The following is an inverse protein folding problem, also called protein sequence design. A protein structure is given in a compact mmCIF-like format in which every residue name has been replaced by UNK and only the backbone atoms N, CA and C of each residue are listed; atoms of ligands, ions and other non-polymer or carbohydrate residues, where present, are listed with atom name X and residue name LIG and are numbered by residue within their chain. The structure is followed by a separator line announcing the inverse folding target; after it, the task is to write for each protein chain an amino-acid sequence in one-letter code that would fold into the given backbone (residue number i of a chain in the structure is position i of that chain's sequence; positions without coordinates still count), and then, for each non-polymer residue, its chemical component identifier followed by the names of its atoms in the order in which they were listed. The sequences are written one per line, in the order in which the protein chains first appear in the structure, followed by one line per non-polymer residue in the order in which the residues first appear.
data_IF_880718813040
#
_entry.id   IF_880718813040
#
_cell.length_a   1.000
_cell.length_b   1.000
_cell.length_c   1.000
_cell.angle_alpha   90.00
_cell.angle_beta   90.00
_cell.angle_gamma   90.00
#
_symmetry.space_group_name_H-M   'P 1'
#
loop_
_entity.id
_entity.type
_entity.pdbx_description
1 polymer ?
#
# COMPACT_ATOMS: atom_id res chain seq x y z
N UNK A 1 21.39 -26.43 4.17
CA UNK A 1 19.77 -25.27 4.36
C UNK A 1 19.35 -24.46 2.98
N UNK A 2 20.24 -23.69 2.91
CA UNK A 2 20.33 -22.74 1.05
C UNK A 2 20.62 -23.64 0.17
N UNK A 3 20.25 -24.90 0.16
CA UNK A 3 20.61 -25.31 -1.50
C UNK A 3 19.82 -24.65 -2.65
N UNK A 4 20.47 -24.89 -3.74
CA UNK A 4 19.45 -24.47 -4.88
C UNK A 4 18.01 -25.76 -5.27
N UNK A 5 18.39 -26.41 -5.08
CA UNK A 5 17.60 -27.29 -4.68
C UNK A 5 16.51 -27.03 -3.65
N UNK A 6 16.65 -26.95 -2.18
CA UNK A 6 15.84 -26.58 -1.13
C UNK A 6 15.06 -25.28 -1.82
N UNK A 7 15.79 -24.15 -2.55
CA UNK A 7 15.12 -22.89 -2.25
C UNK A 7 13.92 -23.48 -3.87
N UNK A 8 14.18 -23.88 -4.18
CA UNK A 8 13.53 -24.34 -5.71
C UNK A 8 12.00 -24.85 -4.85
N UNK A 9 11.67 -25.86 -3.83
CA UNK A 9 10.95 -26.51 -3.61
C UNK A 9 10.04 -25.41 -3.08
N UNK A 10 10.50 -24.57 -2.19
CA UNK A 10 10.04 -23.20 -1.70
C UNK A 10 9.40 -22.70 -2.90
N UNK A 11 10.39 -22.38 -4.11
CA UNK A 11 9.77 -21.05 -4.86
C UNK A 11 8.35 -21.58 -5.31
N UNK A 12 8.88 -22.72 -5.94
CA UNK A 12 7.96 -23.64 -6.59
C UNK A 12 6.36 -24.19 -5.93
N UNK A 13 5.97 -24.26 -4.33
CA UNK A 13 4.95 -24.22 -3.46
C UNK A 13 4.97 -22.90 -3.38
N UNK A 14 5.19 -21.59 -2.94
CA UNK A 14 4.54 -20.39 -3.13
C UNK A 14 4.24 -19.65 -4.65
N UNK A 15 4.79 -19.97 -5.70
CA UNK A 15 4.30 -19.69 -7.21
C UNK A 15 3.70 -20.91 -7.68
N UNK A 16 3.21 -22.06 -7.32
CA UNK A 16 2.65 -23.01 -8.32
C UNK A 16 1.02 -22.31 -8.17
N UNK A 17 0.29 -21.89 -7.23
CA UNK A 17 -1.11 -21.09 -7.30
C UNK A 17 -1.68 -21.98 -6.39
N UNK A 18 -0.88 -22.88 -5.76
CA UNK A 18 -1.81 -23.94 -4.81
C UNK A 18 -2.39 -23.57 -3.33
N UNK A 19 -2.30 -22.26 -3.03
CA UNK A 19 -2.27 -21.22 -1.80
C UNK A 19 -3.19 -20.76 -2.26
N UNK A 20 -4.29 -19.97 -1.41
CA UNK A 20 -4.62 -18.30 -1.19
C UNK A 20 -3.33 -17.21 -1.42
N UNK A 21 -3.28 -16.75 -1.77
CA UNK A 21 -2.81 -15.37 -2.06
C UNK A 21 -1.94 -14.88 -0.96
N UNK A 22 -2.78 -14.73 -0.02
CA UNK A 22 -2.55 -13.78 1.52
C UNK A 22 -1.43 -14.63 2.21
N UNK A 23 -2.29 -16.03 2.52
CA UNK A 23 -1.14 -17.37 2.79
C UNK A 23 -0.02 -17.56 2.21
N UNK A 24 0.24 -17.60 0.52
CA UNK A 24 1.54 -17.26 0.23
C UNK A 24 1.87 -16.29 0.25
N UNK A 25 1.58 -15.20 0.36
CA UNK A 25 3.01 -14.15 1.38
C UNK A 25 3.16 -14.51 2.21
N UNK A 26 2.85 -14.42 2.89
CA UNK A 26 2.83 -15.07 4.65
C UNK A 26 4.49 -16.09 4.29
N UNK A 27 3.84 -16.82 3.57
CA UNK A 27 4.90 -18.34 3.50
C UNK A 27 6.21 -17.41 2.51
N UNK A 28 6.27 -16.72 2.09
CA UNK A 28 6.84 -15.95 0.88
C UNK A 28 7.78 -14.52 1.72
N UNK A 29 7.02 -14.32 3.04
CA UNK A 29 7.54 -13.00 3.61
C UNK A 29 8.58 -13.80 4.59
N UNK A 30 8.11 -15.31 5.20
CA UNK A 30 9.06 -16.47 6.03
C UNK A 30 10.38 -16.53 5.89
N UNK A 31 10.11 -16.66 4.14
CA UNK A 31 11.31 -17.19 3.32
C UNK A 31 12.46 -16.03 3.23
N UNK A 32 11.95 -14.63 2.36
CA UNK A 32 12.57 -13.48 1.99
C UNK A 32 13.37 -12.39 2.90
N UNK A 33 12.61 -12.60 4.39
CA UNK A 33 13.13 -11.88 5.46
C UNK A 33 13.87 -13.01 6.04
N UNK A 34 14.40 -14.07 6.04
CA UNK A 34 15.02 -15.02 6.44
C UNK A 34 14.99 -15.60 7.81
N UNK A 35 13.51 -15.28 7.94
CA UNK A 35 12.42 -15.66 9.43
C UNK A 35 12.90 -17.55 9.60
N UNK A 36 12.42 -17.87 8.38
CA UNK A 36 13.03 -19.60 8.10
C UNK A 36 13.79 -19.99 7.21
N UNK A 37 14.66 -20.87 7.21
CA UNK A 37 15.30 -21.77 5.99
C UNK A 37 14.46 -22.66 4.98
N UNK A 38 14.57 -22.61 4.10
CA UNK A 38 13.96 -23.38 3.27
C UNK A 38 13.30 -25.02 3.88
N UNK A 39 14.21 -25.70 4.37
CA UNK A 39 13.81 -27.06 5.39
C UNK A 39 13.06 -26.31 5.98
N UNK A 40 12.66 -25.69 7.23
CA UNK A 40 11.96 -25.53 8.18
C UNK A 40 10.55 -25.15 7.45
N UNK A 41 10.69 -24.29 6.57
CA UNK A 41 9.35 -23.73 6.30
C UNK A 41 8.64 -24.99 5.03
N UNK A 42 9.24 -25.88 4.80
CA UNK A 42 9.04 -27.52 4.16
C UNK A 42 8.06 -28.50 5.54
N UNK A 43 8.89 -28.55 6.64
CA UNK A 43 8.24 -28.64 7.91
C UNK A 43 6.88 -28.61 8.34
N UNK A 44 6.61 -27.13 8.18
CA UNK A 44 5.48 -26.62 8.76
C UNK A 44 4.52 -26.50 7.58
N UNK A 45 5.40 -27.00 6.17
CA UNK A 45 3.94 -26.75 4.84
C UNK A 45 2.30 -27.78 5.43
N UNK A 46 2.71 -28.61 5.79
CA UNK A 46 1.64 -29.55 5.94
C UNK A 46 0.54 -29.30 6.77
N UNK A 47 1.42 -28.58 8.48
CA UNK A 47 0.59 -27.56 9.46
C UNK A 47 -0.49 -26.41 8.23
N UNK A 48 0.23 -25.86 7.56
CA UNK A 48 -0.33 -24.38 6.80
C UNK A 48 -1.46 -25.25 5.71
N UNK A 49 -1.28 -25.97 5.25
CA UNK A 49 -2.18 -26.33 4.33
C UNK A 49 -3.44 -27.20 5.08
N UNK A 50 -3.40 -27.39 6.23
CA UNK A 50 -4.28 -27.98 6.98
C UNK A 50 -4.83 -27.13 7.62
N UNK A 51 -4.51 -26.09 8.03
CA UNK A 51 -5.12 -24.81 8.04
C UNK A 51 -5.80 -23.76 7.32
N UNK A 52 -5.00 -23.67 6.67
CA UNK A 52 -5.56 -23.22 4.83
C UNK A 52 -6.78 -23.76 4.49
N UNK A 53 -7.19 -25.07 4.18
CA UNK A 53 -8.20 -25.81 4.49
C UNK A 53 -9.37 -25.41 5.35
N UNK A 54 -9.16 -24.92 6.39
CA UNK A 54 -10.14 -24.73 7.66
C UNK A 54 -10.46 -23.44 7.47
N UNK A 55 -9.27 -22.26 7.30
CA UNK A 55 -9.69 -21.28 6.97
C UNK A 55 -8.29 -20.31 6.40
N UNK A 56 -8.22 -19.83 5.28
CA UNK A 56 -7.12 -19.04 4.87
C UNK A 56 -6.99 -17.31 5.76
N UNK A 57 -7.95 -17.02 6.10
CA UNK A 57 -7.62 -15.88 6.74
C UNK A 57 -7.47 -16.42 8.39
N UNK A 58 -7.10 -17.07 8.92
CA UNK A 58 -6.90 -17.90 9.89
C UNK A 58 -5.31 -18.68 9.94
N UNK A 59 -5.27 -18.95 8.73
CA UNK A 59 -3.85 -19.16 7.86
C UNK A 59 -2.61 -18.19 7.66
N UNK A 60 -3.17 -17.04 7.54
CA UNK A 60 -2.60 -16.08 6.73
C UNK A 60 -2.42 -15.16 7.87
N UNK A 61 -3.44 -14.83 9.08
CA UNK A 61 -3.00 -14.37 10.44
C UNK A 61 -2.07 -15.04 11.35
N UNK A 62 -2.30 -16.41 11.57
CA UNK A 62 -1.24 -17.39 12.41
C UNK A 62 0.36 -16.97 11.51
N UNK A 63 0.23 -17.21 10.76
CA UNK A 63 1.86 -17.12 9.88
C UNK A 63 2.33 -15.36 10.30
N UNK A 64 1.71 -14.90 10.02
CA UNK A 64 1.63 -13.30 10.73
C UNK A 64 2.27 -12.45 11.63
N UNK A 65 1.51 -13.06 12.05
CA UNK A 65 1.68 -13.65 13.79
C UNK A 65 2.83 -14.02 14.23
N UNK A 66 2.99 -14.96 13.97
CA UNK A 66 4.51 -16.17 14.07
C UNK A 66 5.44 -15.20 13.71
N UNK A 67 5.76 -14.67 12.04
CA UNK A 67 6.69 -13.52 12.14
C UNK A 67 6.85 -12.94 12.66
N UNK A 68 6.09 -11.53 13.02
CA UNK A 68 6.19 -10.99 14.51
C UNK A 68 6.77 -11.56 15.95
N UNK A 69 6.22 -12.53 16.44
CA UNK A 69 6.91 -13.17 17.26
C UNK A 69 8.57 -13.61 17.25
N UNK A 70 8.42 -14.11 16.24
CA UNK A 70 10.33 -14.49 16.06
C UNK A 70 10.81 -13.40 15.69
N UNK A 71 10.47 -12.14 14.81
CA UNK A 71 11.21 -11.27 14.73
C UNK A 71 11.14 -10.16 15.74
N UNK A 72 10.97 -10.36 17.13
CA UNK A 72 10.43 -9.14 18.57
C UNK A 72 10.88 -8.33 18.26
N UNK A 73 10.93 -6.79 18.89
CA UNK A 73 11.46 -5.73 19.22
C UNK A 73 13.17 -5.40 18.71
N UNK A 74 13.26 -5.32 17.07
CA UNK A 74 13.99 -4.73 16.34
C UNK A 74 15.66 -5.21 16.81
N UNK A 75 15.62 -6.41 16.86
CA UNK A 75 16.54 -7.47 16.80
C UNK A 75 16.02 -8.55 15.63
N UNK A 76 16.13 -8.26 14.05
CA UNK A 76 16.53 -9.17 12.97
C UNK A 76 16.75 -10.83 13.34
N UNK A 77 16.58 -11.58 14.43
CA UNK A 77 16.50 -12.50 14.63
C UNK A 77 16.01 -13.64 13.46
N UNK A 78 16.79 -14.49 13.38
CA UNK A 78 16.33 -15.81 12.62
C UNK A 78 16.07 -16.74 13.42
N UNK A 79 15.23 -17.87 12.75
CA UNK A 79 14.81 -18.73 14.16
C UNK A 79 16.39 -20.05 14.09
N UNK A 80 17.39 -19.64 13.58
CA UNK A 80 18.53 -20.57 14.17
C UNK A 80 19.49 -20.03 14.93
N UNK A 81 18.88 -18.57 15.64
CA UNK A 81 19.16 -18.17 16.98
C UNK A 81 18.71 -19.15 18.15
N UNK A 82 17.72 -19.94 18.04
CA UNK A 82 16.84 -20.56 19.10
C UNK A 82 17.70 -21.69 18.89
N UNK A 83 18.86 -21.85 19.53
CA UNK A 83 19.45 -22.97 20.27
C UNK A 83 18.46 -24.38 20.37
N UNK A 84 18.53 -25.62 19.66
CA UNK A 84 17.59 -26.47 20.27
C UNK A 84 16.29 -26.56 20.06
N UNK A 85 15.62 -25.64 19.38
CA UNK A 85 14.27 -25.78 18.95
C UNK A 85 13.65 -26.20 17.42
N UNK A 86 12.57 -27.01 17.87
CA UNK A 86 11.92 -27.19 16.60
C UNK A 86 11.00 -26.15 16.14
N UNK A 87 10.98 -25.89 14.42
CA UNK A 87 10.38 -24.89 13.84
C UNK A 87 8.53 -25.39 13.89
N UNK A 88 8.58 -26.83 14.31
CA UNK A 88 7.09 -27.58 13.74
C UNK A 88 6.60 -27.53 15.49
N UNK A 89 7.24 -27.64 16.59
CA UNK A 89 6.65 -27.20 17.58
C UNK A 89 6.58 -25.95 18.41
N UNK A 90 7.43 -24.94 17.79
CA UNK A 90 7.22 -24.23 17.64
C UNK A 90 5.80 -23.05 17.30
N UNK A 91 5.59 -23.59 15.98
CA UNK A 91 4.59 -23.20 15.30
C UNK A 91 3.16 -23.72 15.70
N UNK A 92 2.98 -24.73 16.63
CA UNK A 92 2.36 -25.60 16.81
C UNK A 92 1.88 -24.66 18.63
N UNK A 93 2.61 -24.50 18.97
CA UNK A 93 2.63 -23.47 20.52
C UNK A 93 1.93 -22.13 20.26
N UNK A 94 2.57 -22.19 18.83
CA UNK A 94 2.03 -20.69 18.24
C UNK A 94 0.42 -20.58 18.29
N UNK A 95 -0.04 -22.03 17.31
CA UNK A 95 -1.17 -21.79 16.88
C UNK A 95 -2.00 -22.12 18.45
N UNK A 96 -1.99 -22.89 19.59
CA UNK A 96 -2.53 -23.28 20.28
C UNK A 96 -2.69 -21.58 21.84
N UNK A 97 -1.30 -20.64 21.51
CA UNK A 97 -1.38 -19.51 21.88
C UNK A 97 -2.01 -18.68 21.41
N UNK A 98 -2.44 -18.60 19.80
CA UNK A 98 -3.57 -18.02 19.32
C UNK A 98 -4.64 -18.00 19.39
N UNK A 99 -4.89 -19.84 19.67
CA UNK A 99 -6.61 -20.05 20.07
C UNK A 99 -6.83 -19.48 21.64
N UNK A 100 -5.87 -19.28 22.33
CA UNK A 100 -6.46 -19.17 23.46
C UNK A 100 -6.49 -17.53 23.94
N UNK A 101 -5.09 -17.11 23.18
CA UNK A 101 -5.77 -15.26 23.14
C UNK A 101 -7.37 -15.03 22.57
N UNK A 102 -7.93 -14.39 23.11
CA UNK A 102 -9.32 -13.81 22.89
C UNK A 102 -9.15 -13.19 21.57
N UNK A 103 -10.13 -13.42 20.44
CA UNK A 103 -9.82 -13.00 19.11
C UNK A 103 -9.89 -11.71 18.88
N UNK A 104 -8.89 -11.13 18.27
CA UNK A 104 -8.09 -9.67 17.86
C UNK A 104 -9.56 -9.97 17.03
N UNK A 105 -10.75 -9.42 17.63
CA UNK A 105 -11.91 -8.71 16.06
C UNK A 105 -11.28 -7.83 15.25
N UNK A 106 -11.01 -7.99 14.42
CA UNK A 106 -10.51 -7.15 13.20
C UNK A 106 -11.17 -6.39 13.01
N UNK A 107 -10.82 -5.15 13.88
CA UNK A 107 -11.69 -3.94 13.91
C UNK A 107 -11.65 -3.47 12.49
N UNK A 108 -12.61 -3.32 12.16
CA UNK A 108 -13.27 -3.56 10.70
C UNK A 108 -12.45 -2.18 9.59
N UNK A 109 -11.91 -2.75 9.03
CA UNK A 109 -10.62 -1.58 8.14
C UNK A 109 -11.87 -0.63 7.79
N UNK A 110 -11.80 0.94 8.41
CA UNK A 110 -12.58 2.03 7.83
C UNK A 110 -12.35 2.07 6.69
N UNK A 111 -14.15 2.69 6.09
CA UNK A 111 -14.31 2.95 4.07
C UNK A 111 -13.26 4.07 4.05
N UNK A 112 -12.12 4.68 5.01
CA UNK A 112 -11.15 5.43 4.41
C UNK A 112 -9.86 4.82 3.63
N UNK A 113 -9.69 3.71 4.23
CA UNK A 113 -8.31 2.19 4.49
C UNK A 113 -8.31 1.29 4.42
N UNK A 114 -7.18 0.11 3.55
CA UNK A 114 -7.40 -0.60 3.19
C UNK A 114 -5.59 -1.12 4.20
N UNK A 115 -6.16 -3.05 3.73
CA UNK A 115 -5.12 -3.56 3.73
C UNK A 115 -4.23 -3.70 3.15
N UNK A 116 -3.04 -2.89 3.06
CA UNK A 116 -1.63 -2.70 1.75
C UNK A 116 -0.41 -3.73 2.40
N UNK A 117 -0.25 -4.54 1.25
CA UNK A 117 0.94 -5.64 1.63
C UNK A 117 2.11 -5.01 1.10
N UNK A 118 3.35 -4.78 1.54
CA UNK A 118 4.40 -4.19 1.21
C UNK A 118 5.73 -5.00 0.49
N UNK A 119 6.43 -4.65 -0.46
CA UNK A 119 7.56 -4.92 -0.80
C UNK A 119 9.17 -3.52 -0.40
N UNK A 120 10.04 -3.79 0.36
CA UNK A 120 10.68 -3.06 0.44
C UNK A 120 11.98 -3.70 -0.29
N UNK A 121 12.35 -2.70 -1.28
CA UNK A 121 13.65 -3.38 -2.22
C UNK A 121 15.00 -2.79 -1.41
N UNK A 122 15.64 -3.81 -0.77
CA UNK A 122 17.21 -2.93 -0.69
C UNK A 122 18.20 -3.31 -1.69
N UNK A 123 19.50 -2.86 -1.37
CA UNK A 123 20.78 -2.85 -2.42
C UNK A 123 21.05 -4.71 -2.39
N UNK A 124 20.65 -5.42 -1.26
CA UNK A 124 21.24 -7.01 -1.17
C UNK A 124 19.88 -7.48 -1.26
N UNK A 125 18.76 -7.38 -0.95
CA UNK A 125 17.57 -8.23 -0.60
C UNK A 125 16.31 -7.28 -0.82
N UNK A 126 14.98 -8.67 -0.57
CA UNK A 126 14.14 -7.98 -0.75
C UNK A 126 13.27 -8.52 0.06
N UNK A 127 12.34 -7.26 1.00
CA UNK A 127 11.77 -8.04 2.42
C UNK A 127 9.98 -7.71 2.15
N UNK A 128 9.27 -8.56 3.01
CA UNK A 128 8.37 -8.57 2.64
C UNK A 128 7.52 -8.13 4.13
N UNK A 129 6.42 -7.15 4.02
CA UNK A 129 5.80 -7.03 5.04
C UNK A 129 4.30 -6.72 4.86
N UNK A 130 3.36 -6.81 6.19
CA UNK A 130 2.15 -6.69 5.76
C UNK A 130 1.11 -7.96 6.33
N UNK A 131 -0.28 -7.71 5.86
CA UNK A 131 -0.93 -6.45 5.92
C UNK A 131 -0.71 -5.46 6.59
N UNK A 132 -0.29 -3.89 6.43
CA UNK A 132 -0.38 -2.78 7.05
C UNK A 132 -1.63 -2.15 6.36
N UNK A 133 -2.01 -1.19 7.81
CA UNK A 133 -3.23 -0.15 7.60
C UNK A 133 -2.58 0.52 6.94
N UNK A 134 -3.01 1.36 5.70
CA UNK A 134 -2.88 2.55 4.63
C UNK A 134 -3.83 3.64 4.60
N UNK A 135 -3.80 4.59 4.35
CA UNK A 135 -4.99 5.11 4.06
C UNK A 135 -5.03 5.18 2.03
N UNK A 136 -5.93 4.56 2.07
CA UNK A 136 -6.88 4.47 0.96
C UNK A 136 -6.81 5.11 -0.39
N UNK A 137 -6.45 5.17 -1.31
CA UNK A 137 -6.66 6.86 -2.65
C UNK A 137 -8.58 5.94 -3.58
N UNK A 138 -8.20 6.94 -4.71
CA UNK A 138 -9.29 7.06 -5.70
C UNK A 138 -9.22 6.08 -6.39
N UNK A 139 -7.60 5.47 -6.50
CA UNK A 139 -7.67 3.90 -7.63
C UNK A 139 -8.06 2.91 -6.91
N UNK A 140 -7.32 2.67 -5.79
CA UNK A 140 -7.62 1.31 -5.24
C UNK A 140 -8.76 0.79 -4.93
N UNK A 141 -9.36 2.58 -4.40
CA UNK A 141 -10.97 2.27 -3.96
C UNK A 141 -12.36 1.88 -5.01
N UNK A 142 -11.63 1.95 -6.31
CA UNK A 142 -12.54 1.79 -7.33
C UNK A 142 -12.45 0.90 -7.74
N UNK A 143 -11.41 -0.46 -7.40
CA UNK A 143 -11.84 -2.13 -7.23
C UNK A 143 -11.94 -2.70 -6.13
N UNK A 144 -12.80 -2.52 -5.57
CA UNK A 144 -13.16 -3.68 -4.03
C UNK A 144 -13.13 -4.72 -4.33
N UNK A 145 -12.07 -5.29 -3.42
CA UNK A 145 -12.25 -7.00 -3.29
C UNK A 145 -10.80 -7.06 -4.08
N UNK A 146 -9.94 -6.41 -4.69
CA UNK A 146 -8.89 -6.83 -5.48
C UNK A 146 -7.46 -5.88 -4.51
N UNK A 147 -7.77 -5.52 -3.24
CA UNK A 147 -6.42 -4.96 -3.03
C UNK A 147 -5.55 -5.59 -2.32
N UNK A 148 -5.43 -6.59 -3.04
CA UNK A 148 -4.35 -7.80 -2.77
C UNK A 148 -3.39 -8.15 -4.28
N UNK A 149 -4.02 -7.12 -4.80
CA UNK A 149 -3.90 -6.81 -6.57
C UNK A 149 -3.08 -5.31 -6.57
N UNK A 150 -2.67 -4.75 -5.61
CA UNK A 150 -1.69 -3.39 -5.06
C UNK A 150 -0.98 -3.70 -3.93
N UNK A 151 -0.03 -3.69 -4.62
CA UNK A 151 1.27 -3.42 -3.43
C UNK A 151 1.80 -2.08 -3.64
N UNK A 152 2.37 -1.79 -2.24
CA UNK A 152 3.25 -0.62 -1.83
C UNK A 152 4.40 -0.95 -1.97
N UNK A 153 5.71 -0.94 -3.09
CA UNK A 153 6.96 -0.68 -3.15
C UNK A 153 7.93 -0.21 -2.83
N UNK A 154 9.02 -0.11 -1.57
CA UNK A 154 9.59 0.87 -1.46
C UNK A 154 11.11 0.73 -1.81
N UNK A 155 11.74 1.56 -2.26
CA UNK A 155 13.36 1.47 -2.16
C UNK A 155 14.09 2.06 -1.59
N UNK A 156 15.10 0.98 -0.26
CA UNK A 156 15.37 2.01 1.07
C UNK A 156 16.57 1.44 1.14
N UNK A 157 17.57 1.73 1.93
CA UNK A 157 18.88 0.94 2.23
C UNK A 157 18.41 -0.08 3.64
N UNK A 158 19.33 -0.95 4.05
CA UNK A 158 19.31 -2.08 4.63
C UNK A 158 19.08 -1.61 6.27
N UNK A 159 19.13 -0.16 6.59
CA UNK A 159 18.74 0.15 7.69
C UNK A 159 17.39 1.36 8.03
N UNK A 160 17.02 0.95 6.86
CA UNK A 160 15.38 1.45 6.19
C UNK A 160 15.39 3.13 6.39
N UNK A 161 16.07 3.30 6.06
CA UNK A 161 16.86 4.96 5.47
C UNK A 161 16.84 5.04 3.90
N UNK A 162 16.96 6.30 3.25
CA UNK A 162 16.27 6.81 2.23
C UNK A 162 18.29 5.87 1.75
N UNK A 163 17.95 5.53 0.22
CA UNK A 163 19.51 5.48 -0.17
C UNK A 163 20.25 6.95 -0.56
N UNK A 164 21.02 7.26 -0.04
CA UNK A 164 21.86 8.45 0.24
C UNK A 164 22.99 7.96 -1.47
N UNK A 165 23.01 9.40 -2.31
CA UNK A 165 24.26 9.29 -2.72
C UNK A 165 25.47 9.37 -2.48
N UNK A 166 26.50 7.90 -2.70
CA UNK A 166 27.66 7.88 -2.13
C UNK A 166 28.60 8.59 -3.50
N UNK A 167 29.50 9.26 -2.92
CA UNK A 167 30.96 9.48 -4.29
C UNK A 167 31.51 8.06 -4.76
N UNK A 168 31.83 7.37 -3.44
CA UNK A 168 32.79 5.96 -3.83
C UNK A 168 31.90 4.89 -4.41
N UNK A 169 30.44 5.27 -4.45
CA UNK A 169 29.81 4.28 -5.23
C UNK A 169 29.29 4.59 -6.31
N UNK A 170 29.92 3.39 -7.53
CA UNK A 170 28.39 4.01 -9.04
C UNK A 170 27.77 3.61 -8.88
N UNK A 171 26.74 4.98 -8.15
CA UNK A 171 24.91 5.22 -8.33
C UNK A 171 24.57 5.18 -9.13
N UNK A 172 25.09 5.55 -10.20
CA UNK A 172 23.88 5.42 -11.57
C UNK A 172 24.20 3.84 -12.26
N UNK A 173 25.54 3.25 -12.03
CA UNK A 173 25.34 1.40 -12.06
C UNK A 173 24.30 0.64 -11.49
N UNK A 174 24.29 1.31 -9.94
CA UNK A 174 23.47 0.81 -9.17
C UNK A 174 22.02 0.92 -9.44
N UNK A 175 21.96 1.60 -9.88
CA UNK A 175 20.50 2.45 -9.67
C UNK A 175 19.72 2.15 -11.41
N UNK A 176 20.66 1.81 -12.07
CA UNK A 176 20.29 0.86 -13.38
C UNK A 176 19.93 -0.13 -13.21
N UNK A 177 21.06 -0.86 -12.16
CA UNK A 177 20.99 -2.73 -12.24
C UNK A 177 20.17 -2.59 -11.53
N UNK A 178 20.07 -2.46 -10.33
CA UNK A 178 19.28 -2.89 -8.92
C UNK A 178 18.07 -2.53 -9.01
N UNK A 179 17.86 -0.92 -9.02
CA UNK A 179 16.29 -0.10 -9.00
C UNK A 179 15.59 -0.20 -10.16
N UNK A 180 16.65 -0.09 -11.06
CA UNK A 180 16.03 0.05 -12.51
C UNK A 180 15.16 -1.04 -13.49
N UNK A 181 15.74 -2.19 -12.73
CA UNK A 181 15.32 -3.73 -13.21
C UNK A 181 13.70 -4.26 -12.42
N UNK A 182 13.43 -3.57 -11.09
CA UNK A 182 12.30 -3.67 -10.10
C UNK A 182 11.50 -2.53 -10.98
N UNK A 183 12.08 -1.11 -11.66
CA UNK A 183 10.89 0.04 -12.64
C UNK A 183 10.50 -0.24 -13.53
N UNK A 184 11.61 -1.29 -14.35
CA UNK A 184 10.92 -1.74 -15.69
C UNK A 184 10.94 -2.97 -15.75
N UNK A 185 10.81 -4.08 -15.10
CA UNK A 185 10.56 -5.45 -15.40
C UNK A 185 9.21 -5.74 -14.23
N UNK A 186 8.63 -7.00 -14.31
CA UNK A 186 7.65 -7.12 -13.09
C UNK A 186 8.00 -7.65 -11.93
N UNK A 187 7.73 -7.59 -11.17
CA UNK A 187 8.14 -8.04 -9.50
C UNK A 187 6.97 -9.63 -9.42
N UNK A 188 7.92 -10.42 -8.90
CA UNK A 188 7.37 -11.62 -9.30
C UNK A 188 7.12 -11.98 -7.49
N UNK A 189 5.86 -11.98 -7.14
CA UNK A 189 5.83 -12.68 -5.65
C UNK A 189 4.44 -13.08 -5.87
N UNK A 190 4.62 -14.02 -4.90
CA UNK A 190 3.35 -15.75 -5.09
C UNK A 190 3.36 -15.99 -6.84
N UNK A 191 2.03 -16.21 -6.93
CA UNK A 191 1.28 -16.44 -8.48
C UNK A 191 1.78 -15.29 -9.42
N UNK A 192 1.31 -13.97 -8.47
CA UNK A 192 1.35 -13.03 -9.35
C UNK A 192 2.56 -12.13 -9.85
N UNK A 193 2.50 -11.73 -10.81
CA UNK A 193 3.50 -10.44 -11.93
C UNK A 193 2.69 -9.12 -11.65
N UNK A 194 3.56 -8.37 -11.08
CA UNK A 194 3.19 -6.89 -10.44
C UNK A 194 4.17 -6.14 -11.39
N UNK A 195 3.58 -5.18 -11.93
CA UNK A 195 3.81 -3.85 -12.58
C UNK A 195 3.81 -2.77 -11.99
N UNK A 196 4.85 -1.72 -12.18
CA UNK A 196 4.63 -0.44 -12.21
C UNK A 196 3.69 0.27 -12.72
N UNK A 197 2.72 0.94 -11.21
CA UNK A 197 1.13 2.04 -11.89
C UNK A 197 1.44 3.06 -11.50
N UNK A 198 2.78 3.46 -10.59
CA UNK A 198 2.65 5.26 -9.88
C UNK A 198 3.02 5.40 -8.45
N UNK A 199 3.13 6.95 -8.39
CA UNK A 199 3.23 7.17 -7.15
C UNK A 199 2.58 8.53 -6.56
N UNK A 200 2.27 8.58 -5.49
CA UNK A 200 2.00 9.23 -4.53
C UNK A 200 3.20 10.29 -4.41
N UNK A 201 3.01 12.17 -4.36
CA UNK A 201 4.25 12.75 -4.13
C UNK A 201 4.43 12.57 -2.72
N UNK A 202 3.81 12.07 -1.78
CA UNK A 202 4.70 11.58 -0.57
C UNK A 202 5.18 10.24 -0.62
N UNK A 203 4.59 9.36 -1.22
CA UNK A 203 5.47 8.33 -1.37
C UNK A 203 6.85 8.48 -2.48
N UNK A 204 6.44 9.35 -3.36
CA UNK A 204 8.04 9.72 -4.29
C UNK A 204 8.63 10.07 -3.50
N UNK A 205 8.67 10.95 -2.68
CA UNK A 205 9.66 11.50 -1.40
C UNK A 205 10.46 10.22 -0.49
N UNK A 206 9.52 9.45 -0.17
CA UNK A 206 9.52 8.24 0.37
C UNK A 206 10.57 7.01 -0.61
N UNK A 207 10.84 7.12 -1.85
CA UNK A 207 11.45 6.49 -2.88
C UNK A 207 10.71 4.77 -2.65
N UNK A 208 8.61 5.62 -2.80
CA UNK A 208 7.96 4.40 -2.75
C UNK A 208 6.78 4.51 -3.78
N UNK A 209 6.71 3.52 -4.44
CA UNK A 209 5.52 3.82 -5.41
C UNK A 209 4.43 2.74 -5.33
N UNK A 210 3.39 2.27 -5.85
CA UNK A 210 2.43 1.25 -6.09
C UNK A 210 2.64 0.51 -7.26
N UNK A 211 2.29 -0.73 -7.17
CA UNK A 211 2.37 -1.30 -8.73
C UNK A 211 1.35 -2.10 -8.47
N UNK A 212 0.63 -2.52 -9.72
CA UNK A 212 -0.50 -3.89 -9.87
C UNK A 212 -0.32 -5.15 -10.36
N UNK A 213 -1.10 -6.21 -10.00
CA UNK A 213 -1.34 -7.23 -10.31
C UNK A 213 -2.55 -7.47 -11.18
N UNK A 214 -2.35 -7.99 -12.44
CA UNK A 214 -3.34 -7.98 -13.12
C UNK A 214 -4.59 -9.07 -12.63
N UNK A 215 -5.80 -7.98 -13.13
CA UNK A 215 -7.38 -8.99 -12.55
C UNK A 215 -8.23 -8.72 -13.66
N UNK A 216 -9.87 -9.61 -13.73
CA UNK A 216 -10.28 -9.06 -14.00
C UNK A 216 -11.23 -8.19 -13.26
N UNK A 217 -12.08 -6.95 -13.69
CA UNK A 217 -12.96 -6.70 -12.81
C UNK A 217 -14.25 -6.10 -13.86
N UNK A 218 -15.55 -6.38 -14.08
CA UNK A 218 -16.70 -5.99 -14.72
C UNK A 218 -16.39 -6.00 -16.24
N UNK A 219 -15.78 -7.34 -16.34
CA UNK A 219 -15.44 -8.32 -17.84
C UNK A 219 -14.47 -7.40 -18.67
N UNK A 220 -13.50 -6.83 -17.86
CA UNK A 220 -12.25 -5.73 -18.60
C UNK A 220 -11.29 -6.45 -17.70
N UNK A 221 -9.87 -7.02 -18.43
CA UNK A 221 -8.90 -6.81 -17.60
C UNK A 221 -8.42 -5.26 -17.19
N UNK A 222 -7.97 -5.40 -15.67
CA UNK A 222 -7.65 -4.23 -15.70
C UNK A 222 -6.03 -4.65 -15.36
N UNK A 223 -4.61 -3.89 -16.02
CA UNK A 223 -4.06 -3.85 -15.54
C UNK A 223 -3.31 -2.74 -15.34
N UNK A 224 -2.14 -2.14 -15.23
CA UNK A 224 -1.03 -0.85 -14.99
C UNK A 224 -1.23 -0.05 -16.27
N UNK A 225 -1.65 -0.66 -17.59
CA UNK A 225 -2.08 0.90 -18.56
C UNK A 225 -3.31 0.85 -18.31
N UNK A 226 -4.21 0.15 -18.24
CA UNK A 226 -5.86 0.25 -18.38
C UNK A 226 -5.93 1.75 -16.93
N UNK A 227 -5.34 0.99 -15.67
CA UNK A 227 -5.54 2.00 -14.67
C UNK A 227 -4.87 3.71 -15.17
N UNK A 228 -3.72 3.54 -15.92
CA UNK A 228 -2.90 4.89 -16.22
C UNK A 228 -3.63 5.75 -16.99
N UNK A 229 -4.68 5.21 -17.98
CA UNK A 229 -5.17 5.91 -18.74
C UNK A 229 -6.71 5.82 -18.15
N UNK A 230 -7.49 5.41 -17.20
CA UNK A 230 -8.30 5.92 -16.40
C UNK A 230 -8.25 6.82 -15.49
N UNK A 231 -7.07 7.62 -15.58
CA UNK A 231 -6.53 8.83 -14.90
C UNK A 231 -7.10 10.09 -15.21
N UNK A 232 -7.35 9.99 -16.48
CA UNK A 232 -7.64 11.61 -16.74
C UNK A 232 -6.73 11.46 -18.53
N UNK A 233 -7.07 12.83 -18.67
CA UNK A 233 -6.46 13.10 -19.90
C UNK A 233 -5.32 14.13 -19.71
N UNK A 234 -3.65 13.83 -20.39
CA UNK A 234 -2.30 13.98 -20.12
C UNK A 234 -1.80 14.36 -21.46
N UNK A 235 -2.39 14.62 -22.35
CA UNK A 235 -2.23 14.99 -23.76
C UNK A 235 -1.41 16.08 -23.55
N UNK A 236 -1.52 17.29 -22.97
CA UNK A 236 -1.06 18.41 -22.42
C UNK A 236 0.84 18.45 -21.53
N UNK A 237 0.84 17.32 -20.65
CA UNK A 237 1.62 17.40 -20.37
C UNK A 237 2.77 16.29 -20.43
N UNK A 238 1.94 15.10 -21.16
CA UNK A 238 2.78 13.92 -21.61
C UNK A 238 4.48 14.28 -22.23
N UNK A 239 5.28 15.07 -22.85
CA UNK A 239 5.65 15.34 -23.77
C UNK A 239 6.65 15.93 -22.08
N UNK A 240 6.27 16.00 -20.68
CA UNK A 240 7.12 16.40 -19.80
C UNK A 240 7.00 15.41 -18.79
N UNK A 241 7.82 14.98 -18.69
CA UNK A 241 8.18 13.58 -17.91
C UNK A 241 7.63 14.20 -16.19
N UNK A 242 8.23 15.43 -15.42
CA UNK A 242 8.36 15.47 -14.39
C UNK A 242 6.44 16.09 -14.23
N UNK A 243 6.14 17.24 -15.49
CA UNK A 243 4.49 17.17 -15.08
C UNK A 243 3.95 16.03 -14.99
N UNK A 244 3.59 15.27 -16.39
CA UNK A 244 3.16 13.85 -16.17
C UNK A 244 3.16 13.00 -14.80
N UNK A 245 4.49 12.99 -14.58
CA UNK A 245 4.48 12.67 -12.86
C UNK A 245 3.55 12.97 -11.99
N UNK A 246 3.81 14.96 -11.97
CA UNK A 246 3.33 15.19 -11.26
C UNK A 246 2.03 15.19 -11.06
N UNK A 247 0.93 15.24 -12.12
CA UNK A 247 -0.02 15.54 -12.34
C UNK A 247 -0.54 13.83 -12.18
N UNK A 248 -0.29 12.56 -12.53
CA UNK A 248 -0.24 11.23 -12.58
C UNK A 248 -0.32 10.91 -11.09
N UNK A 249 0.82 11.55 -9.96
CA UNK A 249 0.54 11.88 -8.33
C UNK A 249 -0.40 11.81 -7.92
N UNK A 250 -1.36 12.71 -8.14
CA UNK A 250 -2.47 13.44 -7.49
C UNK A 250 -3.83 12.02 -7.84
N UNK A 251 -3.84 11.45 -8.68
CA UNK A 251 -4.59 10.20 -8.18
C UNK A 251 -4.24 9.30 -7.16
N UNK A 252 -2.85 9.05 -6.53
CA UNK A 252 -2.52 7.97 -5.67
C UNK A 252 -2.18 8.50 -4.26
N UNK A 253 -2.84 10.18 -3.91
CA UNK A 253 -2.80 10.66 -2.95
C UNK A 253 -3.71 9.85 -1.70
N UNK A 254 -3.35 9.57 -0.63
CA UNK A 254 -4.22 9.33 0.27
C UNK A 254 -5.14 9.94 0.89
N UNK A 255 -6.29 10.53 0.43
CA UNK A 255 -7.74 10.92 0.88
C UNK A 255 -8.61 10.71 1.44
N UNK A 256 -9.79 11.17 2.68
CA UNK A 256 -10.38 10.68 2.99
C UNK A 256 -11.89 11.17 2.26
N UNK A 257 -12.61 10.00 1.65
CA UNK A 257 -13.77 10.12 0.87
C UNK A 257 -14.72 10.85 1.72
N UNK A 258 -15.24 12.30 1.10
CA UNK A 258 -16.48 12.86 1.63
C UNK A 258 -17.73 12.99 1.14
N UNK A 259 -17.27 13.61 0.05
CA UNK A 259 -18.92 13.92 -0.90
C UNK A 259 -18.46 13.57 -2.25
N UNK A 260 -19.72 12.75 -2.86
CA UNK A 260 -19.46 12.46 -4.57
C UNK A 260 -20.55 14.46 -5.28
N UNK A 261 -19.93 14.58 -5.84
CA UNK A 261 -20.41 16.00 -6.60
C UNK A 261 -20.92 15.57 -8.24
N UNK A 262 -21.92 16.20 -7.94
CA UNK A 262 -22.45 16.33 -9.32
C UNK A 262 -21.70 17.38 -10.46
N UNK A 263 -21.56 17.43 -12.05
CA UNK A 263 -20.68 18.17 -12.55
C UNK A 263 -21.59 19.25 -12.57
N UNK A 264 -23.27 19.56 -12.42
CA UNK A 264 -23.98 20.34 -12.65
C UNK A 264 -23.90 21.35 -11.42
N UNK A 265 -22.95 20.90 -10.26
CA UNK A 265 -22.45 21.19 -9.53
C UNK A 265 -21.48 22.15 -9.09
N UNK A 266 -20.17 21.77 -10.02
CA UNK A 266 -19.12 22.37 -10.44
C UNK A 266 -19.31 24.03 -10.97
N UNK A 267 -18.81 24.89 -10.73
CA UNK A 267 -18.48 25.76 -11.66
C UNK A 267 -17.24 26.49 -11.96
N UNK A 268 -16.82 26.25 -13.11
CA UNK A 268 -15.09 27.05 -13.89
C UNK A 268 -16.11 28.62 -13.55
N UNK A 269 -14.96 29.28 -12.65
CA UNK A 269 -15.04 30.52 -12.61
C UNK A 269 -13.69 31.15 -12.95
N UNK A 270 -14.03 31.88 -14.02
CA UNK A 270 -12.75 32.33 -14.89
C UNK A 270 -12.03 33.50 -13.80
N UNK A 271 -10.94 33.32 -14.23
CA UNK A 271 -10.09 33.72 -13.26
C UNK A 271 -9.68 35.44 -13.38
N UNK A 272 -9.63 36.15 -12.55
CA UNK A 272 -9.93 37.71 -12.47
C UNK A 272 -8.33 38.40 -12.93
N UNK A 273 -8.27 38.28 -14.20
CA UNK A 273 -7.03 39.27 -14.54
C UNK A 273 -6.45 40.51 -13.60
N UNK A 274 -6.48 41.38 -13.10
CA UNK A 274 -5.63 42.26 -12.39
C UNK A 274 -4.75 42.86 -13.12
N UNK A 275 -4.70 43.60 -13.96
CA UNK A 275 -3.95 44.46 -14.87
C UNK A 275 -2.28 44.44 -14.90
N UNK A 276 -2.08 43.00 -14.31
CA UNK A 276 -0.15 42.41 -14.16
C UNK A 276 -0.12 41.36 -14.73
N UNK A 277 -1.05 40.34 -15.62
CA UNK A 277 -1.12 38.84 -15.67
C UNK A 277 -0.74 38.25 -14.81
N UNK A 278 -0.63 38.68 -13.50
CA UNK A 278 -0.35 37.82 -11.95
C UNK A 278 -1.68 36.98 -11.71
N UNK A 279 -1.63 35.72 -11.96
CA UNK A 279 -2.58 34.64 -11.55
C UNK A 279 -2.49 34.59 -9.81
N UNK A 280 -3.62 35.45 -9.12
CA UNK A 280 -3.78 35.20 -7.51
C UNK A 280 -4.54 34.20 -7.20
N UNK A 281 -4.75 33.15 -7.74
CA UNK A 281 -5.66 32.42 -7.50
C UNK A 281 -5.12 30.66 -7.58
N UNK A 282 -3.78 30.84 -7.23
CA UNK A 282 -2.45 29.79 -7.31
C UNK A 282 -2.85 28.65 -6.38
N UNK A 283 -3.67 27.44 -6.62
CA UNK A 283 -4.64 26.48 -6.23
C UNK A 283 -5.88 26.96 -5.23
N UNK A 284 -6.25 27.94 -5.51
CA UNK A 284 -7.48 28.45 -4.12
C UNK A 284 -8.83 28.37 -4.95
N UNK A 285 -9.59 27.86 -4.27
CA UNK A 285 -11.05 28.22 -4.92
C UNK A 285 -12.33 28.30 -3.60
N UNK A 286 -13.52 29.07 -3.84
CA UNK A 286 -14.06 28.89 -3.21
C UNK A 286 -15.39 28.53 -3.12
N UNK A 287 -15.98 27.58 -1.99
CA UNK A 287 -16.91 26.03 -1.99
C UNK A 287 -18.64 26.74 -1.07
N UNK A 288 -19.51 26.70 -1.83
CA UNK A 288 -20.92 26.79 -0.80
C UNK A 288 -20.69 26.68 0.68
N UNK A 289 -21.22 27.26 1.75
CA UNK A 289 -21.47 26.77 3.28
C UNK A 289 -21.98 25.52 3.40
N UNK A 290 -23.02 25.31 2.92
CA UNK A 290 -23.65 24.08 2.34
C UNK A 290 -22.87 22.90 2.65
N UNK A 291 -21.70 22.70 1.53
CA UNK A 291 -20.74 21.69 0.96
C UNK A 291 -19.88 21.30 1.96
N UNK A 292 -19.41 23.08 2.67
CA UNK A 292 -18.21 23.26 3.56
C UNK A 292 -18.78 22.40 4.85
N UNK A 293 -20.00 22.62 5.39
CA UNK A 293 -20.99 21.67 6.43
C UNK A 293 -21.05 20.22 5.59
N UNK A 294 -21.40 19.32 4.94
CA UNK A 294 -21.48 18.14 4.50
C UNK A 294 -20.21 17.54 4.44
N UNK A 295 -19.00 18.15 4.28
CA UNK A 295 -17.66 18.01 4.09
C UNK A 295 -17.60 17.80 5.87
N UNK A 296 -17.62 18.62 6.35
CA UNK A 296 -17.31 18.85 7.78
C UNK A 296 -18.00 17.30 8.56
N UNK A 297 -19.35 17.77 8.00
CA UNK A 297 -20.05 16.43 8.77
C UNK A 297 -20.07 15.15 8.18
N UNK A 298 -19.48 14.92 7.30
CA UNK A 298 -18.73 13.43 6.60
C UNK A 298 -17.32 13.53 7.29
N UNK A 299 -16.22 13.98 7.05
CA UNK A 299 -15.14 13.54 7.93
C UNK A 299 -15.27 13.71 9.48
N UNK A 300 -16.24 14.15 10.33
CA UNK A 300 -15.94 13.99 11.76
C UNK A 300 -16.81 12.73 11.87
N UNK A 301 -17.53 12.15 10.91
CA UNK A 301 -18.05 10.52 11.17
C UNK A 301 -17.02 9.55 11.24
N UNK A 302 -15.79 9.73 10.16
CA UNK A 302 -14.75 8.96 10.27
C UNK A 302 -13.51 9.15 11.41
N UNK A 303 -13.90 10.07 12.74
CA UNK A 303 -13.14 10.74 13.78
C UNK A 303 -13.04 8.75 14.60
N UNK A 304 -12.30 9.19 15.40
CA UNK A 304 -12.16 7.84 16.34
C UNK A 304 -13.47 8.25 18.16
N UNK A 305 -14.25 7.54 18.13
CA UNK A 305 -14.94 7.96 19.18
C UNK A 305 -14.87 8.97 20.07
N UNK A 306 -13.43 8.96 20.98
CA UNK A 306 -12.72 10.18 21.76
C UNK A 306 -12.90 11.39 21.10
N UNK A 307 -12.42 11.59 19.74
CA UNK A 307 -12.65 12.80 19.30
C UNK A 307 -14.86 13.02 18.38
N UNK A 308 -14.94 11.90 18.13
CA UNK A 308 -16.09 12.74 17.49
C UNK A 308 -17.05 12.81 19.03
N UNK A 309 -16.37 12.48 20.28
CA UNK A 309 -17.06 13.25 21.90
C UNK A 309 -16.78 14.64 21.63
N UNK A 310 -15.66 14.87 21.70
CA UNK A 310 -14.95 16.29 21.72
C UNK A 310 -15.76 16.73 20.73
N UNK A 311 -16.13 16.73 19.69
CA UNK A 311 -16.88 17.46 18.40
C UNK A 311 -18.60 17.77 19.34
N UNK A 312 -18.40 19.25 19.99
CA UNK A 312 -19.32 20.04 20.27
C UNK A 312 -20.65 20.59 19.44
N UNK A 313 -21.98 20.26 19.54
CA UNK A 313 -23.06 19.79 18.80
C UNK A 313 -23.10 21.65 17.97
N UNK A 314 -22.04 22.74 18.73
CA UNK A 314 -22.35 24.25 18.06
C UNK A 314 -20.35 24.23 17.26
N UNK A 315 -19.76 23.20 17.01
CA UNK A 315 -18.58 23.43 16.11
C UNK A 315 -18.88 23.48 14.44
N UNK A 316 -18.31 25.19 14.48
CA UNK A 316 -18.22 25.55 12.97
C UNK A 316 -17.29 24.72 11.93
N UNK A 317 -17.94 24.29 10.75
CA UNK A 317 -16.83 24.03 9.79
C UNK A 317 -15.85 24.75 9.87
N UNK A 318 -14.93 24.51 9.55
CA UNK A 318 -13.49 25.21 9.55
C UNK A 318 -13.51 26.15 8.19
N UNK A 319 -12.53 27.02 7.79
CA UNK A 319 -13.00 27.97 7.61
C UNK A 319 -11.96 28.03 5.79
N UNK A 320 -11.79 27.10 5.72
CA UNK A 320 -10.62 26.15 4.48
C UNK A 320 -10.38 24.83 4.88
N UNK A 321 -10.54 24.01 3.92
CA UNK A 321 -10.15 23.04 3.60
C UNK A 321 -9.47 22.28 1.99
N UNK A 322 -8.34 21.20 2.91
CA UNK A 322 -7.45 20.96 0.99
C UNK A 322 -8.41 20.17 0.72
N UNK A 323 -8.87 20.63 -0.87
CA UNK A 323 -9.74 19.36 -1.28
C UNK A 323 -9.11 18.92 -2.67
N UNK A 324 -9.51 17.08 -3.00
CA UNK A 324 -9.40 17.01 -4.31
C UNK A 324 -10.61 16.56 -5.37
N UNK A 325 -10.67 17.57 -6.16
CA UNK A 325 -11.61 17.21 -7.32
C UNK A 325 -11.58 16.65 -9.14
N UNK A 326 -11.39 15.66 -8.81
CA UNK A 326 -10.90 15.08 -10.22
C UNK A 326 -9.52 15.31 -10.42
N UNK A 327 -8.89 16.36 -11.52
CA UNK A 327 -8.05 16.58 -11.57
C UNK A 327 -7.37 17.97 -10.75
N UNK A 328 -7.97 18.50 -9.98
CA UNK A 328 -7.57 19.75 -9.40
C UNK A 328 -7.25 19.45 -8.13
N UNK A 329 -6.48 20.45 -7.43
CA UNK A 329 -5.85 19.88 -6.33
C UNK A 329 -6.15 21.73 -5.77
N UNK A 330 -6.99 21.73 -4.49
CA UNK A 330 -7.26 22.73 -4.53
C UNK A 330 -7.30 23.14 -2.68
N UNK A 331 -6.86 24.55 -2.31
CA UNK A 331 -7.17 24.68 -1.13
C UNK A 331 -8.28 25.61 -0.75
N UNK A 332 -9.37 25.73 -0.72
CA UNK A 332 -11.07 25.61 -0.41
C UNK A 332 -11.14 26.52 0.66
N UNK A 333 -11.33 28.23 0.29
CA UNK A 333 -12.56 28.94 1.71
C UNK A 333 -13.68 28.69 1.15
N UNK A 334 -14.27 29.28 1.98
CA UNK A 334 -16.02 29.26 2.39
C UNK A 334 -16.58 30.81 2.07
N UNK A 335 -17.06 30.84 1.03
CA UNK A 335 -17.50 31.64 0.86
C UNK A 335 -18.37 33.08 1.50
N UNK A 336 -17.69 33.83 1.56
CA UNK A 336 -18.41 35.21 2.83
C UNK A 336 -19.90 35.36 2.45
#
# INVERSE_FOLDING_TARGET
MYSPQNIAVVENWIQGGSLDWEVAFQVEALFRNGVLVPTEIMAIKPIIEALTKESKDRAADALRTFIAELQGAGVRKNFNDFENKNVVDEFNAHLLRIAQAMPLERIGVSKSDFMCYHVKITPTAVHLTGPLEEQSNRVIRRYPGYETHFIRVAFTDEADEKTRFDYEVDTMAFTQKRVGQFLKNHILLCDRRYELLGYSQSGFRENACFYVAPFEWEGQTIDGEYVRQSLGNFDRVIDSPSRYGARMSQAFSATTPSIVLKESEIKQIPELERSRKRLFSDGCATISRELAKDVWDSMSKGLPENRQASHQKNEQPPSAFQIRIGGWSLEISRAD
#
